data_IF_408534032527
#
_entry.id   IF_408534032527
#
_cell.length_a   1.000
_cell.length_b   1.000
_cell.length_c   1.000
_cell.angle_alpha   90.00
_cell.angle_beta   90.00
_cell.angle_gamma   90.00
#
_symmetry.space_group_name_H-M   'P 1'
#
loop_
_entity.id
_entity.type
_entity.pdbx_description
1 polymer ?
#
# COMPACT_ATOMS: atom_id res chain seq x y z
N UNK A 1 5.18 13.25 18.97
CA UNK A 1 6.04 13.61 17.53
C UNK A 1 5.79 12.42 16.19
N UNK A 2 5.52 13.07 15.20
CA UNK A 2 4.49 12.73 14.14
C UNK A 2 5.56 12.02 13.75
N UNK A 3 6.79 11.66 13.56
CA UNK A 3 7.21 12.28 11.95
C UNK A 3 8.83 11.20 11.90
N UNK A 4 9.24 10.01 12.65
CA UNK A 4 10.46 9.56 13.02
C UNK A 4 10.49 8.22 11.88
N UNK A 5 9.43 8.13 10.75
CA UNK A 5 8.85 7.11 9.83
C UNK A 5 8.85 7.93 8.92
N UNK A 6 8.38 9.29 8.44
CA UNK A 6 8.24 9.74 7.17
C UNK A 6 9.35 10.30 6.75
N UNK A 7 10.15 11.00 7.58
CA UNK A 7 11.46 11.82 7.21
C UNK A 7 12.75 10.77 7.51
N UNK A 8 12.82 9.46 6.64
CA UNK A 8 13.69 7.99 7.44
C UNK A 8 14.79 9.09 6.41
N UNK A 9 15.96 9.48 7.36
CA UNK A 9 16.74 9.61 7.11
C UNK A 9 17.47 8.22 7.13
N UNK A 10 18.43 7.90 5.66
CA UNK A 10 19.62 6.70 5.54
C UNK A 10 20.20 6.18 6.35
N UNK A 11 20.56 7.20 7.10
CA UNK A 11 22.26 7.00 7.82
C UNK A 11 21.04 6.23 9.03
N UNK A 12 20.09 6.66 9.52
CA UNK A 12 19.11 6.04 10.82
C UNK A 12 18.82 4.46 10.35
N UNK A 13 18.10 4.49 9.32
CA UNK A 13 17.73 3.02 8.36
C UNK A 13 19.22 2.55 8.55
N UNK A 14 20.00 2.40 8.58
CA UNK A 14 21.74 2.21 8.39
C UNK A 14 21.72 1.61 9.74
N UNK A 15 21.86 2.57 10.75
CA UNK A 15 21.83 2.00 12.00
C UNK A 15 21.09 1.34 12.66
N UNK A 16 19.92 1.40 12.60
CA UNK A 16 18.69 0.40 12.81
C UNK A 16 18.94 -0.82 12.49
N UNK A 17 19.40 -1.04 11.03
CA UNK A 17 19.42 -2.56 10.37
C UNK A 17 21.05 -3.21 11.01
N UNK A 18 21.81 -2.36 11.04
CA UNK A 18 22.97 -3.04 11.74
C UNK A 18 22.76 -3.16 13.12
N UNK A 19 22.37 -2.15 14.17
CA UNK A 19 22.28 -2.49 15.25
C UNK A 19 21.24 -3.89 15.67
N UNK A 20 20.16 -4.05 14.65
CA UNK A 20 19.16 -4.81 14.94
C UNK A 20 19.35 -5.99 14.18
N UNK A 21 20.46 -6.14 13.52
CA UNK A 21 21.19 -7.36 12.71
C UNK A 21 20.12 -7.73 11.47
N UNK A 22 18.98 -7.13 11.47
CA UNK A 22 18.00 -7.01 10.13
C UNK A 22 18.41 -7.33 9.05
N UNK A 23 17.81 -8.54 8.39
CA UNK A 23 18.10 -8.61 6.86
C UNK A 23 16.96 -8.72 6.30
N UNK A 24 17.47 -8.24 4.44
CA UNK A 24 16.25 -8.49 3.79
C UNK A 24 15.29 -7.17 3.72
N UNK A 25 15.71 -6.03 4.48
CA UNK A 25 14.59 -4.91 4.47
C UNK A 25 14.30 -4.21 3.37
N UNK A 26 12.98 -4.27 3.24
CA UNK A 26 12.66 -3.05 2.32
C UNK A 26 11.89 -1.74 2.75
N UNK A 27 12.53 -0.44 2.06
CA UNK A 27 12.23 0.73 2.37
C UNK A 27 11.26 0.97 1.44
N UNK A 28 10.25 1.09 2.17
CA UNK A 28 8.73 2.45 0.95
C UNK A 28 9.18 3.58 0.73
N UNK A 29 8.89 4.27 0.11
CA UNK A 29 8.95 5.63 -0.21
C UNK A 29 8.15 6.41 -1.29
N UNK A 30 7.51 7.16 -0.90
CA UNK A 30 6.23 8.21 -1.48
C UNK A 30 6.89 8.43 -2.80
N UNK A 31 6.88 8.88 -3.80
CA UNK A 31 7.36 9.53 -4.75
C UNK A 31 7.02 11.09 -5.06
N UNK A 32 5.60 11.30 -4.24
CA UNK A 32 5.18 12.48 -4.60
C UNK A 32 6.06 13.48 -3.31
N UNK A 33 6.51 12.84 -2.39
CA UNK A 33 7.36 13.80 -0.75
C UNK A 33 8.77 13.18 -1.13
N UNK A 34 9.30 12.02 -1.29
CA UNK A 34 10.56 11.90 -1.82
C UNK A 34 11.41 12.43 -1.93
N UNK A 35 12.94 12.78 -1.77
CA UNK A 35 14.03 13.09 -1.99
C UNK A 35 14.21 12.54 -3.43
N UNK A 36 14.58 13.62 -4.52
CA UNK A 36 14.54 13.20 -6.06
C UNK A 36 15.88 13.19 -6.40
N UNK A 37 16.86 13.60 -5.14
CA UNK A 37 18.41 13.51 -5.38
C UNK A 37 18.44 11.70 -4.72
N UNK A 38 19.49 11.14 -6.23
CA UNK A 38 19.30 9.63 -5.74
C UNK A 38 20.68 9.18 -5.13
N UNK A 39 21.50 9.69 -4.37
CA UNK A 39 22.94 9.87 -3.52
C UNK A 39 22.33 9.88 -2.29
N UNK A 40 21.10 10.36 -1.71
CA UNK A 40 20.60 9.91 -0.80
C UNK A 40 19.69 8.37 -0.09
N UNK A 41 19.42 7.89 -1.40
CA UNK A 41 19.09 6.30 -1.13
C UNK A 41 20.38 5.38 -0.82
N UNK A 42 20.17 4.13 -0.05
CA UNK A 42 21.15 3.41 -0.15
C UNK A 42 21.01 2.42 -1.53
N UNK A 43 22.61 1.97 -1.48
CA UNK A 43 22.97 1.11 -2.27
C UNK A 43 23.13 -0.27 -1.67
N UNK A 44 23.46 -1.03 -3.02
CA UNK A 44 24.09 -2.34 -2.94
C UNK A 44 24.87 -3.24 -2.18
N UNK A 45 26.39 -1.74 -1.45
CA UNK A 45 27.03 -2.15 -0.52
C UNK A 45 26.52 -2.30 0.63
N UNK A 46 25.51 -1.82 0.78
CA UNK A 46 24.19 -2.29 2.55
C UNK A 46 23.63 -2.94 2.26
N UNK A 47 24.22 -4.43 3.18
CA UNK A 47 23.75 -5.68 2.29
C UNK A 47 22.20 -6.38 3.56
N UNK A 48 21.87 -5.36 4.22
CA UNK A 48 20.66 -5.55 5.39
C UNK A 48 19.58 -5.09 4.35
N UNK A 49 19.71 -4.30 3.13
CA UNK A 49 18.83 -3.58 2.77
C UNK A 49 18.41 -4.47 0.85
N UNK A 50 16.94 -5.04 0.99
CA UNK A 50 17.19 -6.07 -0.21
C UNK A 50 16.49 -4.96 -0.92
N UNK A 51 15.61 -4.07 -0.74
CA UNK A 51 14.09 -3.86 -2.11
C UNK A 51 14.48 -2.41 -1.31
N UNK A 52 14.32 -1.09 -2.54
CA UNK A 52 13.11 0.09 -2.38
C UNK A 52 11.60 -0.20 -3.26
N UNK A 53 10.81 0.57 -2.48
CA UNK A 53 9.42 0.39 -2.87
C UNK A 53 8.75 1.86 -2.94
N UNK A 54 8.86 2.03 -4.43
CA UNK A 54 8.41 3.40 -5.18
C UNK A 54 7.12 3.51 -5.05
N UNK A 55 6.39 4.17 -4.17
CA UNK A 55 4.83 4.03 -4.25
C UNK A 55 4.70 5.18 -5.01
N UNK A 56 3.57 5.66 -5.85
CA UNK A 56 3.22 6.72 -7.06
C UNK A 56 1.79 6.50 -7.01
N UNK A 57 1.25 7.61 -7.11
CA UNK A 57 0.11 7.89 -7.20
C UNK A 57 -0.42 8.09 -8.94
N UNK A 58 -1.60 8.19 -9.29
CA UNK A 58 -1.90 8.13 -10.63
C UNK A 58 -1.31 8.76 -11.87
N UNK A 59 -1.36 10.56 -11.25
CA UNK A 59 -0.74 11.66 -12.18
C UNK A 59 0.39 11.42 -11.82
N UNK A 60 1.26 10.87 -11.00
CA UNK A 60 2.52 10.83 -11.23
C UNK A 60 3.47 9.72 -12.10
N UNK A 61 2.97 8.47 -11.98
CA UNK A 61 3.23 7.74 -12.81
C UNK A 61 4.25 7.75 -13.68
N UNK A 62 4.38 8.24 -14.41
CA UNK A 62 5.25 8.30 -15.72
C UNK A 62 6.71 9.08 -15.23
N UNK A 63 6.45 10.03 -14.46
CA UNK A 63 7.82 10.23 -13.32
C UNK A 63 8.23 9.40 -12.56
N UNK A 64 7.39 8.92 -11.78
CA UNK A 64 7.68 8.23 -10.61
C UNK A 64 8.34 6.73 -11.45
N UNK A 65 7.95 6.07 -12.47
CA UNK A 65 8.83 5.28 -13.16
C UNK A 65 10.11 5.37 -14.02
N UNK A 66 10.49 6.41 -14.28
CA UNK A 66 11.79 7.10 -14.84
C UNK A 66 12.94 7.44 -13.73
N UNK A 67 11.83 7.81 -12.59
CA UNK A 67 13.04 8.13 -11.31
C UNK A 67 13.08 6.40 -10.33
N UNK A 68 12.35 5.46 -10.57
CA UNK A 68 12.35 4.02 -10.07
C UNK A 68 13.51 3.35 -10.67
N UNK A 69 13.35 3.40 -12.19
CA UNK A 69 14.19 3.04 -13.36
C UNK A 69 15.63 3.71 -12.80
N UNK A 70 16.19 4.99 -12.58
CA UNK A 70 17.70 5.60 -12.06
C UNK A 70 17.73 5.02 -10.80
N UNK A 71 16.66 5.02 -9.93
CA UNK A 71 16.49 4.29 -8.72
C UNK A 71 17.33 2.93 -8.55
N UNK A 72 17.39 1.99 -9.30
CA UNK A 72 17.96 1.19 -9.81
C UNK A 72 19.16 1.00 -9.88
N UNK A 73 19.21 1.52 -11.20
CA UNK A 73 20.48 1.95 -11.92
C UNK A 73 21.66 2.39 -11.10
N UNK A 74 20.90 3.39 -10.51
CA UNK A 74 22.48 4.18 -9.45
C UNK A 74 22.34 3.50 -8.15
N UNK A 75 21.50 2.36 -7.17
CA UNK A 75 21.58 2.14 -5.88
C UNK A 75 22.34 0.36 -6.58
N UNK A 76 21.89 -0.32 -7.57
CA UNK A 76 21.53 -1.46 -7.64
C UNK A 76 20.85 -2.47 -7.04
N UNK A 77 19.98 -2.26 -6.36
CA UNK A 77 19.19 -2.54 -5.09
C UNK A 77 17.66 -3.78 -6.11
N UNK A 78 16.77 -4.13 -5.70
CA UNK A 78 15.80 -4.64 -6.16
C UNK A 78 14.93 -3.25 -5.99
N UNK A 79 14.20 -2.90 -7.01
CA UNK A 79 12.89 -1.83 -6.96
C UNK A 79 11.79 -2.27 -7.09
N UNK A 80 10.69 -2.12 -6.39
CA UNK A 80 9.32 -1.94 -6.71
C UNK A 80 8.92 -0.95 -7.27
N UNK A 81 7.59 -1.02 -8.13
CA UNK A 81 6.73 0.16 -8.27
C UNK A 81 5.38 -0.30 -8.09
N UNK A 82 4.88 0.47 -6.78
CA UNK A 82 3.21 -0.18 -6.35
C UNK A 82 2.81 1.14 -6.71
N UNK A 83 1.63 0.60 -7.62
CA UNK A 83 0.34 1.07 -8.07
C UNK A 83 -0.80 1.79 -7.13
N UNK A 84 -0.95 2.46 -6.25
CA UNK A 84 -1.95 2.96 -4.88
C UNK A 84 -3.64 2.84 -5.71
N UNK A 85 -4.02 2.67 -5.26
CA UNK A 85 -5.85 2.47 -5.71
C UNK A 85 -5.63 2.03 -6.77
N UNK A 86 -5.32 0.57 -7.06
CA UNK A 86 -5.68 -0.10 -8.08
C UNK A 86 -6.60 -0.59 -8.51
N UNK A 87 -7.71 -0.81 -7.26
CA UNK A 87 -9.00 -0.72 -8.07
C UNK A 87 -10.12 0.24 -8.41
N UNK A 88 -9.31 1.71 -8.14
CA UNK A 88 -10.19 2.87 -8.91
C UNK A 88 -9.77 3.03 -10.16
N UNK A 89 -8.70 2.38 -10.89
CA UNK A 89 -8.41 2.30 -12.26
C UNK A 89 -9.66 1.87 -13.05
N UNK A 90 -9.99 2.85 -13.99
CA UNK A 90 -10.80 1.82 -15.36
C UNK A 90 -10.00 1.05 -16.20
N UNK A 91 -10.66 0.04 -16.40
CA UNK A 91 -9.79 -1.02 -17.14
C UNK A 91 -8.72 -0.74 -18.40
N UNK A 92 -8.96 0.28 -18.79
CA UNK A 92 -8.04 0.45 -20.22
C UNK A 92 -6.46 1.98 -19.28
N UNK A 93 -7.28 2.39 -18.48
CA UNK A 93 -5.72 3.06 -17.55
C UNK A 93 -5.09 2.14 -16.97
N UNK A 94 -5.86 1.31 -16.02
CA UNK A 94 -4.36 0.18 -15.97
C UNK A 94 -4.16 -0.85 -16.80
N UNK A 95 -4.51 -0.92 -17.79
CA UNK A 95 -3.80 -1.77 -18.84
C UNK A 95 -2.58 -0.48 -19.89
N UNK A 96 -3.13 0.51 -19.32
CA UNK A 96 -2.08 1.42 -20.20
C UNK A 96 -1.00 1.97 -19.29
N UNK A 97 -1.03 1.66 -17.72
CA UNK A 97 -0.54 1.91 -16.79
C UNK A 97 0.96 1.05 -17.21
N UNK A 98 0.25 -0.35 -17.06
CA UNK A 98 1.42 -1.58 -16.72
C UNK A 98 1.69 -2.26 -18.17
N UNK A 99 1.14 -1.10 -19.47
CA UNK A 99 2.12 -1.13 -20.68
C UNK A 99 3.37 -0.09 -20.47
N UNK A 100 3.10 0.64 -19.44
CA UNK A 100 4.34 1.74 -19.44
C UNK A 100 5.53 0.91 -18.55
N UNK A 101 4.61 -0.23 -17.34
CA UNK A 101 5.40 -0.19 -16.25
C UNK A 101 6.31 -1.69 -17.12
N UNK A 102 5.89 -2.31 -17.86
CA UNK A 102 6.74 -3.14 -18.25
C UNK A 102 7.22 -2.90 -19.59
N UNK A 103 7.94 -1.38 -19.45
CA UNK A 103 8.47 -0.83 -21.10
C UNK A 103 10.22 -0.84 -19.89
N UNK A 104 9.97 -0.25 -18.62
CA UNK A 104 10.98 0.24 -17.87
C UNK A 104 11.66 -1.01 -16.87
N UNK A 105 13.23 -0.75 -16.57
CA UNK A 105 14.18 -1.67 -16.05
C UNK A 105 13.99 -1.62 -14.19
N UNK A 106 12.73 -2.34 -14.00
CA UNK A 106 12.40 -2.26 -12.44
C UNK A 106 12.25 -3.90 -12.23
N UNK A 107 12.33 -4.82 -11.21
CA UNK A 107 12.24 -6.14 -10.99
C UNK A 107 10.78 -6.21 -9.95
N UNK A 108 9.93 -5.50 -9.61
CA UNK A 108 8.46 -5.89 -9.09
C UNK A 108 7.48 -4.86 -9.49
N UNK A 109 6.45 -5.27 -9.70
CA UNK A 109 5.28 -4.43 -9.88
C UNK A 109 4.22 -4.64 -8.53
N UNK A 110 3.88 -4.06 -7.57
CA UNK A 110 2.74 -4.42 -6.67
C UNK A 110 1.62 -3.37 -6.93
N UNK A 111 0.27 -3.91 -6.78
CA UNK A 111 -1.26 -3.30 -6.90
C UNK A 111 -1.41 -3.19 -5.49
N UNK A 112 -2.32 -2.02 -5.15
CA UNK A 112 -2.35 -1.71 -3.84
C UNK A 112 -3.80 -1.55 -3.96
N UNK A 113 -4.21 -2.16 -2.47
CA UNK A 113 -6.03 -2.61 -2.58
C UNK A 113 -5.75 -1.41 -1.33
N UNK A 114 -5.81 0.03 -1.43
CA UNK A 114 -5.74 1.53 -0.71
C UNK A 114 -7.03 1.36 0.17
N UNK A 115 -7.63 1.17 -0.40
CA UNK A 115 -9.34 1.23 0.44
C UNK A 115 -10.25 -0.25 0.82
N UNK A 116 -9.18 -0.85 0.65
CA UNK A 116 -9.56 -2.44 0.92
C UNK A 116 -11.12 -3.17 0.50
N UNK A 117 -11.18 -2.49 -0.69
CA UNK A 117 -12.55 -2.55 -1.65
C UNK A 117 -12.39 -3.85 -2.38
N UNK A 118 -10.91 -4.39 -2.80
CA UNK A 118 -10.70 -5.21 -3.53
C UNK A 118 -11.43 -6.58 -3.45
N UNK A 119 -11.84 -7.19 -4.78
CA UNK A 119 -13.12 -8.16 -4.68
C UNK A 119 -12.22 -8.71 -6.29
N UNK A 120 -10.65 -9.42 -5.45
CA UNK A 120 -10.31 -10.55 -6.69
C UNK A 120 -11.13 -10.98 -7.92
N UNK A 121 -11.44 -11.87 -7.41
CA UNK A 121 -12.39 -12.58 -8.11
C UNK A 121 -13.53 -11.68 -9.44
N UNK A 122 -14.09 -10.61 -8.22
CA UNK A 122 -14.76 -9.79 -9.66
C UNK A 122 -13.78 -9.00 -10.64
N UNK A 123 -12.98 -8.64 -10.08
CA UNK A 123 -12.14 -7.82 -10.69
C UNK A 123 -11.08 -8.48 -11.69
N UNK A 124 -11.10 -9.89 -11.40
CA UNK A 124 -10.11 -10.66 -12.24
C UNK A 124 -10.51 -10.33 -13.78
N UNK A 125 -11.90 -10.07 -14.38
CA UNK A 125 -11.62 -9.44 -15.81
C UNK A 125 -10.83 -7.97 -16.60
N UNK A 126 -10.65 -7.42 -15.25
CA UNK A 126 -9.82 -6.24 -15.52
C UNK A 126 -8.61 -6.16 -15.33
N UNK A 127 -7.98 -7.16 -14.23
CA UNK A 127 -6.17 -7.21 -13.95
C UNK A 127 -5.92 -8.47 -15.19
N UNK A 128 -6.67 -9.49 -15.45
CA UNK A 128 -6.21 -10.95 -16.43
C UNK A 128 -5.07 -10.13 -17.67
N UNK A 129 -5.45 -9.21 -18.24
CA UNK A 129 -4.85 -8.73 -19.45
C UNK A 129 -3.61 -7.97 -18.79
N UNK A 130 -3.52 -6.69 -17.96
CA UNK A 130 -2.41 -5.91 -17.16
C UNK A 130 -1.86 -7.47 -16.73
N UNK A 131 -1.91 -8.23 -15.78
CA UNK A 131 -1.14 -8.82 -15.10
C UNK A 131 -0.23 -9.92 -16.47
N UNK A 132 -1.04 -10.29 -17.55
CA UNK A 132 -0.48 -11.13 -18.50
C UNK A 132 0.77 -10.03 -19.25
N UNK A 133 0.44 -8.84 -19.23
CA UNK A 133 1.26 -8.40 -19.94
C UNK A 133 2.47 -7.78 -19.07
N UNK A 134 2.69 -7.96 -17.81
CA UNK A 134 3.64 -7.38 -16.75
C UNK A 134 4.41 -8.99 -16.67
N UNK A 135 4.01 -10.37 -16.31
CA UNK A 135 4.06 -11.34 -16.54
C UNK A 135 5.23 -11.37 -17.47
N UNK A 136 4.89 -11.51 -19.02
CA UNK A 136 5.34 -11.63 -20.23
C UNK A 136 6.64 -10.46 -20.76
N UNK A 137 6.79 -9.50 -19.39
CA UNK A 137 7.73 -8.12 -19.26
C UNK A 137 8.90 -9.04 -18.49
N UNK A 138 8.93 -10.06 -17.97
CA UNK A 138 9.69 -10.96 -16.62
C UNK A 138 9.06 -10.18 -15.50
N UNK A 139 8.46 -9.02 -15.14
CA UNK A 139 8.22 -8.44 -13.66
C UNK A 139 7.36 -9.42 -12.92
N UNK A 140 8.07 -9.26 -11.55
CA UNK A 140 7.44 -9.96 -10.85
C UNK A 140 5.93 -9.40 -10.30
N UNK A 141 5.27 -9.90 -9.69
CA UNK A 141 3.94 -9.28 -9.52
C UNK A 141 3.46 -9.40 -7.74
N UNK A 142 3.27 -8.24 -7.09
CA UNK A 142 2.87 -8.08 -5.93
C UNK A 142 1.70 -7.54 -5.67
N UNK A 143 1.16 -7.97 -4.90
CA UNK A 143 -0.17 -7.42 -3.69
C UNK A 143 -0.09 -7.12 -2.71
N UNK A 144 -0.78 -5.85 -1.97
CA UNK A 144 -0.60 -5.03 -0.89
C UNK A 144 -2.04 -4.84 -0.65
N UNK A 145 -2.55 -5.73 0.20
CA UNK A 145 -3.53 -5.90 0.33
C UNK A 145 -4.02 -5.68 2.11
N UNK A 146 -5.42 -4.84 2.06
CA UNK A 146 -6.32 -4.09 3.64
C UNK A 146 -7.15 -5.13 3.74
N UNK A 147 -8.23 -5.27 4.53
CA UNK A 147 -8.74 -5.99 4.96
C UNK A 147 -10.11 -5.23 5.45
N UNK A 148 -10.22 -4.02 4.86
CA UNK A 148 -11.51 -3.59 5.53
C UNK A 148 -12.41 -4.14 5.63
N UNK A 149 -13.10 -4.72 4.11
CA UNK A 149 -14.19 -5.47 4.23
C UNK A 149 -14.02 -7.29 4.23
N UNK A 150 -13.18 -7.69 4.87
CA UNK A 150 -13.30 -9.27 5.40
C UNK A 150 -12.49 -9.76 4.28
N UNK A 151 -12.15 -9.11 3.22
CA UNK A 151 -11.80 -10.13 2.12
C UNK A 151 -9.99 -10.51 1.77
N UNK A 152 -9.53 -9.73 3.10
CA UNK A 152 -7.92 -9.92 2.51
C UNK A 152 -7.53 -11.25 2.29
N UNK A 153 -7.84 -12.28 3.46
CA UNK A 153 -7.94 -13.55 3.15
C UNK A 153 -8.04 -14.36 1.92
N UNK A 154 -9.53 -14.22 1.94
CA UNK A 154 -10.13 -14.56 0.53
C UNK A 154 -9.24 -14.27 -0.62
N UNK A 155 -9.00 -12.82 -0.65
CA UNK A 155 -8.30 -12.49 -2.19
C UNK A 155 -6.76 -13.02 -1.51
N UNK A 156 -5.94 -13.14 -0.86
CA UNK A 156 -4.64 -13.55 -1.12
C UNK A 156 -4.91 -15.59 -1.02
N UNK A 157 -6.07 -16.08 -0.94
CA UNK A 157 -6.06 -17.65 -1.42
C UNK A 157 -6.06 -17.34 -2.98
N UNK A 158 -6.73 -16.11 -3.41
CA UNK A 158 -6.48 -16.24 -5.16
C UNK A 158 -5.35 -16.06 -5.61
N UNK A 159 -4.58 -15.60 -4.84
CA UNK A 159 -3.21 -15.14 -5.57
C UNK A 159 -2.66 -15.92 -6.73
N UNK A 160 -2.16 -17.14 -6.09
CA UNK A 160 -1.78 -18.28 -7.05
C UNK A 160 -2.65 -18.53 -8.30
N UNK A 161 -3.94 -18.62 -8.49
CA UNK A 161 -4.73 -18.74 -9.50
C UNK A 161 -4.45 -17.51 -10.79
N UNK A 162 -4.26 -16.49 -10.48
CA UNK A 162 -3.39 -15.07 -10.46
C UNK A 162 -2.31 -14.98 -11.12
N UNK A 163 -1.33 -15.98 -10.88
CA UNK A 163 0.40 -16.07 -10.76
C UNK A 163 1.01 -14.83 -10.39
N UNK A 164 0.26 -14.51 -8.96
CA UNK A 164 0.98 -13.35 -8.35
C UNK A 164 1.75 -13.95 -7.04
N UNK A 165 2.98 -13.48 -7.02
CA UNK A 165 4.50 -14.04 -6.63
C UNK A 165 4.43 -13.59 -5.16
N UNK A 166 3.98 -12.39 -4.66
CA UNK A 166 4.42 -11.53 -3.08
C UNK A 166 2.93 -11.16 -2.38
N UNK A 167 2.70 -11.21 -1.22
CA UNK A 167 1.92 -10.73 -0.90
C UNK A 167 2.04 -9.77 0.24
N UNK A 168 1.86 -8.52 0.55
CA UNK A 168 2.05 -8.05 1.84
C UNK A 168 1.22 -7.98 2.96
N UNK A 169 1.88 -8.04 4.17
CA UNK A 169 1.13 -8.49 5.25
C UNK A 169 1.30 -7.73 7.13
N UNK A 170 0.70 -7.48 7.58
CA UNK A 170 1.24 -7.19 8.96
C UNK A 170 1.05 -8.02 9.99
N UNK A 171 1.90 -7.60 11.08
CA UNK A 171 1.10 -8.59 12.47
C UNK A 171 0.12 -7.40 12.78
N UNK A 172 -1.13 -8.74 13.30
CA UNK A 172 -2.38 -7.92 13.57
C UNK A 172 -3.02 -7.32 12.63
N UNK A 173 -2.59 -7.42 11.63
CA UNK A 173 -2.79 -6.07 10.36
C UNK A 173 -2.84 -4.70 10.81
N UNK A 174 -1.62 -4.89 11.60
CA UNK A 174 -1.39 -3.09 11.59
C UNK A 174 -1.49 -2.78 10.57
N UNK A 175 -1.41 -1.27 10.16
CA UNK A 175 -1.93 -0.19 9.13
C UNK A 175 -3.44 0.62 9.20
N UNK A 176 -2.96 1.26 7.92
CA UNK A 176 -3.64 2.46 7.50
C UNK A 176 -5.64 1.72 7.69
N UNK A 177 -6.61 2.38 8.18
CA UNK A 177 -7.63 2.67 7.95
C UNK A 177 -8.18 1.52 8.85
N UNK A 178 -8.76 0.19 8.33
CA UNK A 178 -9.60 -0.85 8.82
C UNK A 178 -8.33 -2.03 9.09
N UNK A 179 -7.57 -1.96 8.44
CA UNK A 179 -6.20 -2.80 8.37
C UNK A 179 -5.49 -3.31 7.30
N UNK A 180 -4.37 -3.73 7.26
CA UNK A 180 -3.94 -5.17 6.60
C UNK A 180 -4.45 -6.72 6.61
N UNK A 181 -3.94 -6.91 5.44
CA UNK A 181 -4.11 -8.51 5.63
C UNK A 181 -2.82 -9.23 6.87
N UNK A 182 -3.97 -9.44 7.65
CA UNK A 182 -3.29 -10.29 8.80
C UNK A 182 -1.86 -11.02 8.55
N UNK A 183 -0.59 -11.09 9.23
CA UNK A 183 0.35 -12.11 9.24
C UNK A 183 0.15 -13.33 9.50
N UNK A 184 -1.07 -13.46 10.68
CA UNK A 184 -1.49 -14.69 11.06
C UNK A 184 -1.86 -15.76 10.48
N UNK A 185 -2.72 -14.77 9.41
CA UNK A 185 -3.87 -15.50 8.40
C UNK A 185 -3.00 -16.87 7.57
N UNK A 186 -2.04 -16.20 7.31
CA UNK A 186 -1.13 -16.69 5.95
C UNK A 186 0.17 -17.08 6.17
N UNK A 187 0.85 -16.62 7.33
CA UNK A 187 1.92 -17.59 7.50
C UNK A 187 2.19 -19.28 8.07
N UNK A 188 3.01 -19.87 7.40
CA UNK A 188 3.27 -20.93 7.88
C UNK A 188 3.17 -21.34 9.53
N UNK A 189 2.46 -22.02 10.23
CA UNK A 189 2.44 -22.61 11.69
C UNK A 189 3.53 -22.71 12.06
N UNK A 190 4.58 -23.16 11.77
CA UNK A 190 6.37 -23.08 12.36
C UNK A 190 6.73 -21.71 13.04
N UNK A 191 6.31 -21.01 12.25
CA UNK A 191 6.18 -19.15 12.94
C UNK A 191 5.51 -18.68 14.04
N UNK A 192 4.30 -19.48 13.95
CA UNK A 192 3.40 -18.83 15.40
C UNK A 192 3.42 -18.29 16.52
N UNK A 193 4.66 -19.23 17.14
CA UNK A 193 5.08 -19.28 18.38
C UNK A 193 6.02 -17.69 18.57
N UNK A 194 6.97 -17.52 17.11
CA UNK A 194 7.59 -16.26 16.99
C UNK A 194 6.35 -15.02 17.00
N UNK A 195 5.57 -15.34 16.25
CA UNK A 195 4.47 -13.90 16.07
C UNK A 195 3.53 -14.08 17.65
N UNK A 196 3.39 -14.94 17.91
CA UNK A 196 2.87 -14.78 19.39
C UNK A 196 3.39 -14.24 20.15
N UNK A 197 4.84 -14.53 20.27
CA UNK A 197 5.75 -13.68 21.54
C UNK A 197 5.54 -11.85 21.24
N UNK A 198 6.19 -12.12 19.53
CA UNK A 198 6.03 -10.79 19.24
C UNK A 198 4.67 -9.78 19.39
N UNK A 199 3.60 -10.49 19.03
CA UNK A 199 2.17 -9.81 19.65
C UNK A 199 2.15 -9.42 21.15
N UNK A 200 2.57 -10.49 22.12
CA UNK A 200 2.65 -10.16 23.03
C UNK A 200 3.43 -9.27 23.84
N UNK A 201 4.70 -9.26 23.31
CA UNK A 201 5.74 -8.22 23.65
C UNK A 201 5.42 -6.90 22.86
N UNK A 202 4.60 -6.45 21.95
CA UNK A 202 4.52 -5.20 21.61
C UNK A 202 2.80 -4.68 21.56
N UNK A 203 1.91 -5.32 22.78
CA UNK A 203 0.78 -5.54 21.92
C UNK A 203 0.15 -4.34 22.30
N UNK A 204 0.77 -3.00 23.18
CA UNK A 204 0.30 -2.05 23.06
C UNK A 204 0.31 -1.00 21.64
N UNK A 205 1.58 -1.43 20.86
CA UNK A 205 2.02 -0.53 19.91
C UNK A 205 0.96 -1.22 18.39
N UNK A 206 1.06 -2.08 18.59
CA UNK A 206 -0.04 -2.98 17.51
C UNK A 206 -1.57 -2.54 17.67
N UNK A 207 -1.81 -1.77 17.73
CA UNK A 207 -3.22 -0.73 17.83
C UNK A 207 -3.97 -0.40 16.98
N UNK A 208 -5.56 -1.37 16.08
CA UNK A 208 -5.64 -0.88 15.40
C UNK A 208 -6.73 -0.02 15.30
N UNK A 209 -6.68 1.21 14.26
CA UNK A 209 -7.51 1.96 14.27
C UNK A 209 -8.85 1.87 14.04
N UNK A 210 -9.47 0.91 14.32
CA UNK A 210 -10.68 0.16 13.42
C UNK A 210 -11.53 1.18 14.44
N UNK A 211 -12.86 1.40 13.70
CA UNK A 211 -13.80 2.15 14.54
C UNK A 211 -14.97 2.16 13.36
N UNK A 212 -16.33 2.47 13.42
CA UNK A 212 -17.88 3.05 12.72
C UNK A 212 -17.26 3.49 11.54
N UNK A 213 -16.41 4.98 11.84
CA UNK A 213 -16.24 5.97 10.62
C UNK A 213 -14.92 5.05 9.57
N UNK A 214 -14.32 4.45 10.13
CA UNK A 214 -13.22 3.62 8.99
C UNK A 214 -13.94 2.72 8.45
N UNK A 215 -14.81 1.78 8.49
CA UNK A 215 -15.79 0.99 8.38
C UNK A 215 -16.60 1.58 7.03
N UNK A 216 -17.32 2.68 7.24
CA UNK A 216 -18.28 3.18 6.19
C UNK A 216 -17.16 3.59 5.11
N UNK A 217 -16.10 4.60 5.35
CA UNK A 217 -14.76 4.77 4.26
C UNK A 217 -14.62 3.48 3.61
N UNK A 218 -14.45 2.54 4.08
CA UNK A 218 -14.17 1.51 3.34
C UNK A 218 -15.24 0.91 2.49
N UNK A 219 -16.59 0.73 2.98
CA UNK A 219 -17.42 0.22 2.09
C UNK A 219 -17.59 1.35 0.85
N UNK A 220 -17.53 2.32 0.85
CA UNK A 220 -17.04 3.17 -0.49
C UNK A 220 -16.03 3.64 -1.13
N UNK A 221 -14.86 2.70 -0.76
CA UNK A 221 -13.80 2.71 -1.49
C UNK A 221 -13.06 4.63 -1.41
N UNK A 222 -13.49 4.94 -0.38
CA UNK A 222 -12.77 6.23 0.12
C UNK A 222 -11.67 6.31 0.70
N UNK A 223 -10.90 7.44 0.85
CA UNK A 223 -10.10 8.53 1.48
C UNK A 223 -10.25 7.85 3.20
N UNK A 224 -9.24 7.27 4.06
CA UNK A 224 -9.82 6.95 5.62
C UNK A 224 -9.18 8.50 6.36
N UNK A 225 -9.03 9.47 5.65
CA UNK A 225 -9.04 10.29 6.14
C UNK A 225 -10.16 11.33 6.53
N UNK A 226 -11.49 10.79 5.69
CA UNK A 226 -12.45 11.23 5.58
C UNK A 226 -12.79 10.74 7.18
N UNK A 227 -12.74 9.49 7.34
CA UNK A 227 -12.99 8.74 8.50
C UNK A 227 -11.96 9.68 9.78
N UNK A 228 -11.04 9.84 9.81
CA UNK A 228 -10.11 10.53 10.91
C UNK A 228 -11.00 11.64 10.99
N UNK A 229 -11.61 12.43 10.17
CA UNK A 229 -12.34 13.46 10.40
C UNK A 229 -13.68 13.68 10.90
N UNK A 230 -14.05 12.75 10.23
CA UNK A 230 -15.44 12.21 10.97
C UNK A 230 -15.55 11.85 12.32
N UNK A 231 -14.56 11.15 13.21
CA UNK A 231 -14.37 10.75 13.95
C UNK A 231 -14.20 11.76 14.89
N UNK A 232 -13.18 12.99 14.78
CA UNK A 232 -12.81 13.97 15.35
C UNK A 232 -13.65 14.94 16.02
N UNK A 233 -14.59 14.88 14.51
CA UNK A 233 -15.71 16.21 15.06
C UNK A 233 -17.02 15.48 15.75
N UNK A 234 -17.01 14.13 16.02
CA UNK A 234 -18.07 13.46 16.45
C UNK A 234 -19.53 13.34 15.58
N UNK A 235 -18.98 13.54 14.75
CA UNK A 235 -20.03 13.75 13.24
C UNK A 235 -21.08 12.04 13.64
N UNK A 236 -22.51 11.91 13.42
CA UNK A 236 -23.29 11.09 14.07
C UNK A 236 -22.95 10.33 12.47
N UNK A 237 -23.37 9.05 12.78
CA UNK A 237 -23.22 7.94 11.48
C UNK A 237 -23.82 7.84 10.49
N UNK A 238 -25.01 8.19 11.04
CA UNK A 238 -26.15 8.55 9.68
C UNK A 238 -25.56 9.56 8.84
N UNK A 239 -25.16 10.83 9.35
CA UNK A 239 -24.77 12.07 8.38
C UNK A 239 -23.51 11.50 7.74
N UNK A 240 -22.78 10.88 8.51
CA UNK A 240 -21.13 10.40 8.01
C UNK A 240 -21.50 9.53 7.24
N UNK A 241 -22.17 8.40 7.10
CA UNK A 241 -22.67 7.56 6.10
C UNK A 241 -22.92 7.97 4.60
N UNK A 242 -24.50 8.67 4.83
CA UNK A 242 -24.69 9.80 3.54
C UNK A 242 -24.07 10.95 3.16
N UNK A 243 -23.02 11.13 3.70
CA UNK A 243 -21.75 12.19 3.46
C UNK A 243 -20.60 11.11 2.36
N UNK A 244 -20.22 9.98 3.11
CA UNK A 244 -19.59 9.34 2.72
C UNK A 244 -19.95 8.54 0.84
N UNK A 245 -21.05 8.35 1.19
CA UNK A 245 -22.04 7.95 -0.36
C UNK A 245 -21.88 8.95 -1.77
N UNK A 246 -21.63 9.99 -1.34
CA UNK A 246 -21.44 11.13 -2.29
C UNK A 246 -20.69 11.36 -2.87
N UNK A 247 -19.27 11.14 -1.94
CA UNK A 247 -18.01 10.94 -2.79
C UNK A 247 -17.81 10.44 -4.10
N UNK A 248 -17.12 10.82 -4.92
CA UNK A 248 -16.90 10.41 -6.09
C UNK A 248 -15.97 11.08 -7.01
N UNK A 249 -14.96 10.54 -8.14
CA UNK A 249 -14.20 10.97 -8.91
C UNK A 249 -13.36 11.12 -7.85
N UNK A 250 -11.96 12.09 -8.12
CA UNK A 250 -10.58 12.10 -7.25
C UNK A 250 -11.03 12.46 -5.89
N UNK A 251 -12.33 12.83 -5.73
CA UNK A 251 -12.61 12.79 -3.61
C UNK A 251 -12.21 11.78 -3.28
N UNK A 252 -12.04 10.64 -4.04
CA UNK A 252 -12.64 9.09 -3.25
C UNK A 252 -10.81 8.99 -2.75
N UNK A 253 -10.01 9.14 -3.66
CA UNK A 253 -8.60 8.96 -3.71
C UNK A 253 -7.63 10.00 -2.93
N UNK A 254 -8.24 11.76 -2.47
CA UNK A 254 -7.79 12.67 -2.18
C UNK A 254 -8.67 13.08 -1.54
N UNK A 255 -8.42 13.05 0.06
CA UNK A 255 -9.19 14.05 0.98
C UNK A 255 -10.02 15.00 0.49
N UNK A 256 -11.10 15.98 0.23
CA UNK A 256 -11.52 16.87 -0.24
C UNK A 256 -12.29 17.97 1.07
N UNK A 257 -11.36 18.49 1.94
CA UNK A 257 -11.92 19.12 2.52
C UNK A 257 -13.15 19.88 2.59
N UNK A 258 -12.57 21.12 1.26
CA UNK A 258 -13.86 21.90 1.22
C UNK A 258 -15.26 21.30 0.77
N UNK A 259 -15.67 19.92 0.07
CA UNK A 259 -16.63 19.29 0.03
C UNK A 259 -16.81 18.79 1.45
N UNK A 260 -16.06 18.46 2.33
CA UNK A 260 -16.43 17.43 3.89
C UNK A 260 -17.14 19.18 4.49
N UNK A 261 -16.33 20.06 4.44
CA UNK A 261 -16.93 21.18 5.85
C UNK A 261 -18.24 21.79 4.77
N UNK A 262 -18.32 21.76 3.35
CA UNK A 262 -20.12 22.27 2.93
C UNK A 262 -20.93 21.59 3.26
N UNK A 263 -20.79 20.06 3.34
CA UNK A 263 -21.67 19.06 3.50
C UNK A 263 -21.60 18.83 5.54
N UNK A 264 -21.15 19.35 5.65
CA UNK A 264 -21.44 19.35 7.37
C UNK A 264 -22.41 20.83 7.98
N UNK A 265 -22.24 21.84 7.37
CA UNK A 265 -23.23 23.04 7.10
C UNK A 265 -24.34 23.04 6.88
N UNK A 266 -24.35 21.90 6.09
CA UNK A 266 -25.83 21.40 5.47
C UNK A 266 -26.43 20.20 6.09
#
# INVERSE_FOLDING_TARGET
SRNTFYNLDFEKVKKITQEKKLKNVSIMIDYHYCSKDLSDYPNNKQKEIAMIRVCSRKEDIPKALKFAENLKKQTRLNVSFNIFNSTNYKKNELLKVCKMVAKHKIDYVYFADTHGDMDLEKLYKKFKKPLSILNKSGKKIGMHLHDHSGKGYFNFRQLKKYNIHKCDSSIRGMGKGFGNLRTEQIVNPKYFNIIGSLVKEFNDLLTMPQNIYTLITSKYGISDNYATLGKKINMPIVKFNKLCSRVKGKDKDNFNNKFFKKKILN
#
